data_IF_084491967599
#
_entry.id   IF_084491967599
#
_cell.length_a   1.000
_cell.length_b   1.000
_cell.length_c   1.000
_cell.angle_alpha   90.00
_cell.angle_beta   90.00
_cell.angle_gamma   90.00
#
_symmetry.space_group_name_H-M   'P 1'
#
loop_
_entity.id
_entity.type
_entity.pdbx_description
1 polymer ?
#
# COMPACT_ATOMS: atom_id res chain seq x y z
N UNK A 1 -22.37 -12.02 10.85
CA UNK A 1 -21.37 -12.18 9.39
C UNK A 1 -21.20 -10.75 10.37
N UNK A 2 -19.57 -10.93 10.65
CA UNK A 2 -18.80 -9.99 11.30
C UNK A 2 -18.17 -9.06 10.56
N UNK A 3 -18.51 -7.24 10.57
CA UNK A 3 -18.04 -6.32 9.98
C UNK A 3 -16.32 -7.03 9.69
N UNK A 4 -15.75 -7.19 8.94
CA UNK A 4 -14.22 -7.41 9.08
C UNK A 4 -13.64 -5.88 8.65
N UNK A 5 -12.39 -5.76 9.47
CA UNK A 5 -11.61 -4.49 9.08
C UNK A 5 -11.43 -4.49 8.09
N UNK A 6 -11.82 -3.49 7.11
CA UNK A 6 -11.24 -3.15 6.07
C UNK A 6 -9.88 -1.71 6.23
N UNK A 7 -10.06 -1.32 7.50
CA UNK A 7 -9.11 -0.28 7.40
C UNK A 7 -7.66 -0.87 8.73
N UNK A 8 -6.74 -0.44 8.16
CA UNK A 8 -5.72 -0.55 9.34
C UNK A 8 -4.76 0.58 8.74
N UNK A 9 -4.70 1.12 10.19
CA UNK A 9 -3.53 2.16 10.62
C UNK A 9 -2.28 1.44 10.70
N UNK A 10 -1.15 1.96 10.15
CA UNK A 10 0.21 1.38 10.02
C UNK A 10 1.02 2.70 10.05
N UNK A 11 2.20 2.75 10.04
CA UNK A 11 3.52 3.25 10.13
C UNK A 11 4.60 2.23 8.99
N UNK A 12 4.50 3.18 7.78
CA UNK A 12 5.24 2.80 6.81
C UNK A 12 5.94 3.77 6.09
N UNK A 13 7.28 4.16 7.02
CA UNK A 13 8.32 5.33 6.73
C UNK A 13 9.04 4.81 5.34
N UNK A 14 9.32 5.75 4.26
CA UNK A 14 10.28 5.74 3.48
C UNK A 14 11.96 5.21 4.16
N UNK A 15 12.17 4.06 3.33
CA UNK A 15 13.13 3.49 3.78
C UNK A 15 14.18 3.07 2.67
N UNK A 16 14.60 1.87 2.10
CA UNK A 16 15.61 1.44 1.09
C UNK A 16 14.81 0.12 0.80
N UNK A 17 15.13 -0.45 -0.28
CA UNK A 17 14.51 -1.22 -1.11
C UNK A 17 14.28 -2.98 -0.80
N UNK A 18 14.67 -2.41 0.76
CA UNK A 18 14.86 -3.82 1.44
C UNK A 18 13.23 -4.38 1.97
N UNK A 19 12.66 -5.24 2.07
CA UNK A 19 11.50 -5.67 1.98
C UNK A 19 11.22 -5.81 3.63
N UNK A 20 10.10 -5.40 4.06
CA UNK A 20 9.70 -5.68 5.67
C UNK A 20 8.21 -6.34 5.73
N UNK A 21 8.44 -6.96 6.82
CA UNK A 21 7.22 -8.09 6.96
C UNK A 21 6.23 -7.34 7.32
N UNK A 22 5.07 -7.86 7.52
CA UNK A 22 3.73 -6.93 7.47
C UNK A 22 2.62 -7.89 8.41
N UNK A 23 2.37 -7.83 9.58
CA UNK A 23 1.71 -8.88 10.18
C UNK A 23 0.13 -8.11 10.63
N UNK A 24 0.32 -7.55 10.11
CA UNK A 24 -1.49 -6.79 11.19
C UNK A 24 -2.77 -6.24 10.13
N UNK A 25 -1.95 -7.15 8.56
CA UNK A 25 -2.62 -6.73 7.41
C UNK A 25 -2.65 -8.11 6.93
N UNK A 26 -4.38 -9.09 6.87
CA UNK A 26 -4.22 -10.25 6.64
C UNK A 26 -4.17 -10.80 5.19
N UNK A 27 -4.13 -9.30 4.32
CA UNK A 27 -3.97 -9.59 3.30
C UNK A 27 -3.11 -9.23 2.30
N UNK A 28 -1.59 -8.29 3.43
CA UNK A 28 -0.36 -7.71 2.69
C UNK A 28 0.27 -8.52 3.49
N UNK A 29 1.27 -9.49 2.98
CA UNK A 29 2.53 -10.16 3.94
C UNK A 29 3.93 -9.30 3.54
N UNK A 30 4.30 -8.31 3.34
CA UNK A 30 5.63 -7.52 2.85
C UNK A 30 4.92 -6.31 2.29
N UNK A 31 5.87 -5.22 2.60
CA UNK A 31 5.97 -3.92 1.57
C UNK A 31 7.65 -3.76 1.97
N UNK A 32 7.71 -2.79 0.70
CA UNK A 32 9.33 -1.38 0.59
C UNK A 32 8.34 -0.34 0.56
N UNK A 33 8.90 0.35 0.74
CA UNK A 33 8.92 2.01 0.35
C UNK A 33 9.78 2.85 0.29
N UNK A 34 10.59 3.36 -0.84
CA UNK A 34 11.88 3.87 -0.80
C UNK A 34 11.36 5.25 -2.35
N UNK A 35 12.56 5.81 -2.42
CA UNK A 35 12.80 6.83 -3.45
C UNK A 35 13.08 6.40 -4.47
N UNK A 36 12.28 7.40 -6.12
CA UNK A 36 12.79 6.46 -7.10
C UNK A 36 13.26 8.06 -7.83
N UNK A 37 14.14 7.81 -8.95
CA UNK A 37 14.61 8.83 -9.98
C UNK A 37 13.41 8.43 -11.17
N UNK A 38 12.41 9.08 -11.23
CA UNK A 38 11.68 9.19 -12.25
C UNK A 38 10.90 11.14 -12.21
N UNK A 39 10.68 11.48 -13.66
CA UNK A 39 9.71 12.61 -13.95
C UNK A 39 8.58 13.26 -13.41
N UNK A 40 7.79 12.13 -12.79
CA UNK A 40 6.38 12.21 -12.38
C UNK A 40 6.08 11.61 -10.94
N UNK A 41 7.39 11.02 -10.25
CA UNK A 41 6.94 10.20 -9.18
C UNK A 41 8.17 9.79 -8.57
N UNK A 42 7.88 10.20 -7.30
CA UNK A 42 9.13 10.31 -6.43
C UNK A 42 9.58 8.87 -5.13
N UNK A 43 8.16 8.21 -5.23
CA UNK A 43 8.12 7.41 -4.59
C UNK A 43 7.79 6.16 -5.11
N UNK A 44 7.88 4.65 -4.68
CA UNK A 44 7.49 3.59 -4.99
C UNK A 44 7.36 2.53 -3.85
N UNK A 45 6.12 2.24 -3.33
CA UNK A 45 5.54 1.40 -2.91
C UNK A 45 5.46 -0.02 -3.46
N UNK A 46 6.29 -1.13 -3.27
CA UNK A 46 5.90 -2.44 -3.64
C UNK A 46 5.28 -3.21 -2.37
N UNK A 47 4.51 -3.54 -2.49
CA UNK A 47 4.06 -4.86 -1.65
C UNK A 47 2.99 -6.07 -1.92
N UNK A 48 3.07 -7.58 -1.49
CA UNK A 48 2.80 -8.26 -2.07
C UNK A 48 1.71 -8.73 -1.32
N UNK A 49 0.49 -8.98 -2.00
CA UNK A 49 -0.49 -9.96 -1.37
C UNK A 49 -0.90 -11.43 -1.58
N UNK A 50 -2.13 -11.34 -0.57
CA UNK A 50 -2.03 -13.04 -0.71
C UNK A 50 -3.63 -13.39 -1.16
N UNK A 51 -4.60 -12.22 -1.09
CA UNK A 51 -6.04 -12.32 -1.78
C UNK A 51 -6.06 -11.03 -2.35
N UNK A 52 -6.59 -11.53 -3.56
CA UNK A 52 -7.27 -9.90 -4.99
C UNK A 52 -8.42 -9.47 -4.19
N UNK A 53 -7.83 -7.77 -4.04
CA UNK A 53 -8.22 -6.84 -3.24
C UNK A 53 -8.20 -6.02 -4.55
N UNK A 54 -8.93 -4.52 -3.60
CA UNK A 54 -8.70 -3.12 -4.09
C UNK A 54 -7.87 -2.66 -2.85
N UNK A 55 -6.76 -2.07 -2.87
CA UNK A 55 -5.97 -1.79 -2.04
C UNK A 55 -5.55 -0.18 -2.46
N UNK A 56 -5.95 0.57 -1.18
CA UNK A 56 -6.20 1.80 -1.08
C UNK A 56 -5.40 2.53 0.13
N UNK A 57 -4.31 3.22 0.11
CA UNK A 57 -3.19 3.88 0.72
C UNK A 57 -3.13 5.42 0.77
N UNK A 58 -3.12 5.50 1.95
CA UNK A 58 -3.35 7.01 2.65
C UNK A 58 -1.81 7.45 3.34
N UNK A 59 -0.90 8.31 2.65
CA UNK A 59 0.58 9.06 2.97
C UNK A 59 0.07 10.10 4.48
N UNK A 60 0.91 10.64 4.83
CA UNK A 60 0.92 11.38 6.22
C UNK A 60 0.38 12.72 5.13
N UNK A 61 0.72 13.26 4.23
CA UNK A 61 0.01 14.44 3.83
C UNK A 61 -1.61 14.59 3.51
N UNK A 62 -1.79 13.07 3.42
CA UNK A 62 -3.55 13.09 3.40
C UNK A 62 -4.18 12.68 1.69
N UNK A 63 -2.90 12.31 1.02
CA UNK A 63 -3.12 12.06 0.03
C UNK A 63 -3.17 10.63 -0.37
N UNK A 64 -4.16 10.43 -1.46
CA UNK A 64 -4.82 8.80 -1.53
C UNK A 64 -4.20 8.33 -2.79
N UNK A 65 -3.73 7.02 -3.11
CA UNK A 65 -3.37 6.05 -3.83
C UNK A 65 -4.02 4.53 -4.15
N UNK A 66 -4.61 4.20 -5.04
CA UNK A 66 -5.46 3.36 -5.25
C UNK A 66 -4.27 2.04 -6.38
N UNK A 67 -4.23 0.81 -5.88
CA UNK A 67 -4.18 -0.19 -6.72
C UNK A 67 -5.19 -1.35 -6.58
N UNK A 68 -5.68 -1.74 -7.86
CA UNK A 68 -6.46 -2.97 -8.21
C UNK A 68 -5.60 -4.22 -8.30
N UNK A 69 -5.76 -5.27 -7.34
CA UNK A 69 -4.80 -7.01 -7.52
C UNK A 69 -5.64 -7.53 -8.14
N UNK A 70 -5.62 -7.91 -9.39
CA UNK A 70 -6.14 -9.20 -10.05
C UNK A 70 -5.63 -10.52 -9.89
N UNK A 71 -4.30 -10.64 -9.51
CA UNK A 71 -3.50 -11.93 -9.23
C UNK A 71 -2.68 -11.50 -8.01
N UNK A 72 -2.46 -12.75 -6.99
CA UNK A 72 -2.07 -12.71 -6.15
C UNK A 72 -0.33 -12.42 -5.99
N UNK A 73 0.41 -11.59 -5.57
CA UNK A 73 2.30 -11.54 -5.46
C UNK A 73 2.19 -9.84 -5.62
N UNK A 74 3.71 -10.01 -5.82
CA UNK A 74 4.37 -8.59 -5.99
C UNK A 74 3.38 -7.31 -6.56
N UNK A 75 3.16 -6.16 -6.16
CA UNK A 75 2.70 -4.85 -7.08
C UNK A 75 2.99 -3.61 -6.59
N UNK A 76 3.28 -2.68 -7.34
CA UNK A 76 3.91 -1.51 -7.50
C UNK A 76 2.53 -0.62 -7.61
N UNK A 77 2.76 0.86 -6.42
CA UNK A 77 2.59 1.94 -6.51
C UNK A 77 3.18 3.53 -6.69
N UNK A 78 3.12 4.01 -7.75
CA UNK A 78 3.99 5.18 -7.81
C UNK A 78 3.43 6.37 -7.67
N UNK A 79 4.15 7.15 -6.80
CA UNK A 79 3.32 8.00 -6.20
C UNK A 79 4.40 9.22 -6.27
N UNK A 80 3.48 10.44 -6.10
CA UNK A 80 4.44 11.93 -5.44
C UNK A 80 3.77 12.48 -4.53
N UNK A 81 4.41 12.89 -3.25
CA UNK A 81 3.69 13.21 -2.11
C UNK A 81 5.29 14.13 -1.61
N UNK A 82 4.22 15.13 -0.54
CA UNK A 82 5.32 16.28 0.51
C UNK A 82 5.68 15.26 1.56
N UNK A 83 5.37 13.86 2.24
CA UNK A 83 4.98 13.69 3.17
C UNK A 83 5.01 12.04 2.79
N UNK A 84 5.66 11.26 2.14
CA UNK A 84 5.45 10.40 1.55
C UNK A 84 5.24 8.92 2.78
N UNK A 85 5.18 8.63 3.81
CA UNK A 85 5.08 8.41 4.90
C UNK A 85 3.90 7.80 4.98
N UNK A 86 3.48 5.87 4.42
CA UNK A 86 1.96 5.57 4.60
C UNK A 86 1.15 5.25 5.85
N UNK A 87 0.49 6.01 6.22
CA UNK A 87 -0.23 5.89 7.86
C UNK A 87 -1.65 4.96 7.86
N UNK A 88 -2.40 5.11 6.99
CA UNK A 88 -3.32 4.07 6.28
C UNK A 88 -3.64 3.40 5.53
N UNK A 89 -3.76 2.05 5.39
CA UNK A 89 -4.51 1.02 4.27
C UNK A 89 -5.81 0.81 4.04
N UNK A 90 -6.30 0.93 2.89
CA UNK A 90 -7.60 0.00 3.12
C UNK A 90 -7.55 -0.94 2.15
N UNK A 91 -8.52 -2.64 2.10
CA UNK A 91 -8.27 -3.06 1.38
C UNK A 91 -10.07 -3.35 1.34
N UNK A 92 -10.53 -3.69 0.05
CA UNK A 92 -11.68 -3.67 -0.42
C UNK A 92 -11.70 -4.80 -1.32
N UNK A 93 -13.02 -5.15 -1.51
CA UNK A 93 -13.40 -6.10 -2.48
C UNK A 93 -13.20 -5.44 -4.01
N UNK A 94 -13.15 -6.58 -5.22
CA UNK A 94 -12.66 -5.69 -6.21
C UNK A 94 -14.06 -5.21 -7.19
N UNK A 95 -13.71 -4.33 -7.42
CA UNK A 95 -14.90 -3.25 -8.06
C UNK A 95 -16.15 -2.53 -7.00
N UNK A 96 -15.77 -2.54 -5.61
CA UNK A 96 -16.27 -1.59 -4.39
C UNK A 96 -16.33 -0.02 -5.00
N UNK A 97 -15.78 0.40 -6.13
CA UNK A 97 -15.74 1.69 -6.40
C UNK A 97 -16.73 1.78 -7.42
#
# INVERSE_FOLDING_TARGET
>A
MADSKTQFNVTWPVGDQTWKEVTDIPSITRYRLYPITHIFYSYQLDFTNSVNLDFIFYDQSGDRYTKSTFVNGDHSVHYKSDDPTILLVKAEEPGGI
#
